data_IF_846777297716
#
_entry.id   IF_846777297716
#
_cell.length_a   1.000
_cell.length_b   1.000
_cell.length_c   1.000
_cell.angle_alpha   90.00
_cell.angle_beta   90.00
_cell.angle_gamma   90.00
#
_symmetry.space_group_name_H-M   'P 1'
#
loop_
_entity.id
_entity.type
_entity.pdbx_description
1 polymer ?
#
# COMPACT_ATOMS: atom_id res chain seq x y z
N UNK A 1 -11.34 18.20 21.11
CA UNK A 1 -10.75 17.02 21.73
C UNK A 1 -10.54 16.97 20.13
N UNK A 2 -9.26 17.23 19.50
CA UNK A 2 -9.26 16.26 17.75
C UNK A 2 -9.43 14.98 17.64
N UNK A 3 -10.09 15.09 17.03
CA UNK A 3 -10.75 13.03 16.48
C UNK A 3 -10.17 13.23 15.45
N UNK A 4 -9.21 12.58 16.04
CA UNK A 4 -7.94 11.58 14.70
C UNK A 4 -8.42 10.40 14.47
N UNK A 5 -9.85 10.36 14.10
CA UNK A 5 -10.88 9.30 13.84
C UNK A 5 -11.14 9.96 12.12
N UNK A 6 -10.89 8.29 11.02
CA UNK A 6 -11.48 8.68 9.71
C UNK A 6 -12.86 8.32 9.46
N UNK A 7 -13.51 9.49 9.30
CA UNK A 7 -15.05 9.98 8.70
C UNK A 7 -15.23 8.77 7.97
N UNK A 8 -16.69 7.76 7.89
CA UNK A 8 -17.09 7.35 7.23
C UNK A 8 -18.00 7.64 6.17
N UNK A 9 -18.22 7.23 5.40
CA UNK A 9 -18.70 7.88 3.68
C UNK A 9 -20.32 7.74 4.04
N UNK A 10 -21.38 8.14 3.23
CA UNK A 10 -22.31 7.70 3.32
C UNK A 10 -22.55 6.36 2.58
N UNK A 11 -21.16 6.13 1.22
CA UNK A 11 -21.24 5.37 0.31
C UNK A 11 -20.80 4.35 1.16
N UNK A 12 -19.49 4.50 1.65
CA UNK A 12 -18.81 3.64 2.45
C UNK A 12 -19.97 2.93 3.69
N UNK A 13 -21.03 4.18 3.91
CA UNK A 13 -21.49 3.07 5.09
C UNK A 13 -22.90 2.31 4.31
N UNK A 14 -23.27 2.52 3.08
CA UNK A 14 -24.25 2.09 2.47
C UNK A 14 -23.43 0.48 1.99
N UNK A 15 -22.53 0.85 2.19
CA UNK A 15 -21.24 -0.55 1.60
C UNK A 15 -21.41 -1.17 2.45
N UNK A 16 -21.14 -0.86 3.61
CA UNK A 16 -21.36 -1.57 5.02
C UNK A 16 -22.73 -2.37 5.19
N UNK A 17 -23.05 -1.85 5.18
CA UNK A 17 -24.87 -2.09 5.60
C UNK A 17 -24.67 -3.23 4.25
N UNK A 18 -24.98 -3.50 3.49
CA UNK A 18 -24.73 -3.92 1.76
C UNK A 18 -24.02 -5.68 2.14
N UNK A 19 -22.98 -5.09 2.42
CA UNK A 19 -22.05 -6.64 2.89
C UNK A 19 -22.65 -7.17 4.12
N UNK A 20 -23.19 -6.57 5.27
CA UNK A 20 -23.91 -7.24 6.53
C UNK A 20 -25.18 -7.97 5.85
N UNK A 21 -25.81 -7.41 4.72
CA UNK A 21 -26.91 -8.46 4.44
C UNK A 21 -26.46 -9.22 3.78
N UNK A 22 -25.66 -9.58 2.77
CA UNK A 22 -25.20 -10.39 1.77
C UNK A 22 -24.21 -11.61 1.70
N UNK A 23 -23.69 -11.36 3.11
CA UNK A 23 -22.63 -12.13 3.39
C UNK A 23 -20.85 -12.00 2.42
N UNK A 24 -20.97 -10.45 2.41
CA UNK A 24 -19.95 -10.23 1.26
C UNK A 24 -18.92 -9.44 1.87
N UNK A 25 -18.08 -9.95 1.86
CA UNK A 25 -16.45 -9.20 2.30
C UNK A 25 -16.67 -7.75 2.09
N UNK A 26 -16.21 -6.65 2.92
CA UNK A 26 -16.05 -5.46 2.35
C UNK A 26 -14.43 -5.52 2.45
N UNK A 27 -13.75 -5.33 0.53
CA UNK A 27 -12.55 -5.47 0.54
C UNK A 27 -12.41 -4.00 0.23
N UNK A 28 -11.45 -3.18 1.17
CA UNK A 28 -10.77 -1.82 0.79
C UNK A 28 -9.47 -2.04 0.10
N UNK A 29 -8.98 -1.73 -1.04
CA UNK A 29 -8.26 -2.08 -1.59
C UNK A 29 -6.78 -0.92 -2.51
N UNK A 30 -7.41 0.02 -1.88
CA UNK A 30 -6.59 1.53 -2.04
C UNK A 30 -6.69 2.03 -0.96
N UNK A 31 -5.68 3.19 -0.67
CA UNK A 31 -5.44 4.15 0.10
C UNK A 31 -4.83 5.09 -0.70
N UNK A 32 -6.05 6.26 -0.90
CA UNK A 32 -5.53 7.54 -1.53
C UNK A 32 -4.55 8.61 -0.72
N UNK A 33 -3.92 9.43 -1.13
CA UNK A 33 -3.26 10.51 -0.49
C UNK A 33 -3.56 12.04 -1.04
N UNK A 34 -4.02 13.09 -0.14
CA UNK A 34 -3.93 14.34 -0.67
C UNK A 34 -3.48 15.43 -0.06
N UNK A 35 -3.67 16.65 -0.92
CA UNK A 35 -2.98 17.70 0.08
C UNK A 35 -3.76 19.39 0.32
N UNK A 36 -4.70 18.71 0.43
CA UNK A 36 -6.24 19.88 0.58
C UNK A 36 -6.14 19.17 2.54
N UNK A 37 -6.01 20.51 2.60
CA UNK A 37 -6.54 19.94 4.33
C UNK A 37 -8.38 20.74 4.41
N UNK A 38 -9.55 20.02 5.37
CA UNK A 38 -10.47 20.93 5.43
C UNK A 38 -11.29 19.62 6.35
N UNK A 39 -12.27 19.97 7.14
CA UNK A 39 -13.32 19.43 7.77
C UNK A 39 -14.06 18.22 6.90
N UNK A 40 -13.86 17.09 6.91
CA UNK A 40 -14.46 15.61 6.47
C UNK A 40 -15.80 15.80 6.46
N UNK A 41 -16.73 15.46 5.66
CA UNK A 41 -17.98 15.52 5.23
C UNK A 41 -18.36 14.22 4.84
N UNK A 42 -19.69 13.46 5.62
CA UNK A 42 -19.80 12.17 5.09
C UNK A 42 -20.43 12.07 3.47
N UNK A 43 -21.18 12.96 2.73
CA UNK A 43 -21.30 13.18 1.31
C UNK A 43 -20.42 13.31 0.46
N UNK A 44 -18.96 12.82 1.02
CA UNK A 44 -17.80 13.03 0.25
C UNK A 44 -17.87 11.97 -0.76
N UNK A 45 -17.38 11.60 -2.30
CA UNK A 45 -17.01 10.43 -3.29
C UNK A 45 -15.63 10.68 -3.66
N UNK A 46 -15.03 11.68 -3.35
CA UNK A 46 -14.09 11.48 -3.82
C UNK A 46 -13.26 12.36 -2.95
N UNK A 47 -11.78 12.81 -2.75
CA UNK A 47 -10.59 13.43 -2.03
C UNK A 47 -10.54 14.76 -2.84
N UNK A 48 -10.46 15.52 -2.46
CA UNK A 48 -10.04 17.16 -3.08
C UNK A 48 -9.04 17.55 -3.51
N UNK A 49 -7.98 16.86 -3.17
CA UNK A 49 -6.64 17.29 -4.35
C UNK A 49 -6.35 15.86 -3.51
N UNK A 50 -6.46 15.07 -4.18
CA UNK A 50 -5.69 13.46 -4.53
C UNK A 50 -4.45 13.72 -5.13
N UNK A 51 -3.08 13.20 -4.89
CA UNK A 51 -1.68 13.29 -5.47
C UNK A 51 -1.23 12.10 -5.65
N UNK A 52 -1.50 10.92 -4.84
CA UNK A 52 -1.15 9.77 -5.21
C UNK A 52 -1.81 8.68 -4.43
N UNK A 53 -2.38 7.62 -5.23
CA UNK A 53 -2.72 6.47 -4.64
C UNK A 53 -2.11 4.99 -4.72
N UNK A 54 -2.25 4.20 -3.47
CA UNK A 54 -1.31 3.01 -3.05
C UNK A 54 -2.51 1.90 -3.25
N UNK A 55 -1.97 0.95 -3.49
CA UNK A 55 -2.25 -0.51 -3.15
C UNK A 55 -2.72 -0.42 -1.84
N UNK A 56 -3.79 -1.09 -1.24
CA UNK A 56 -3.74 -2.24 0.26
C UNK A 56 -2.71 -3.07 0.23
N UNK A 57 -1.60 -2.90 1.29
CA UNK A 57 -0.90 -4.46 1.35
C UNK A 57 0.03 -4.92 2.10
N UNK A 58 -1.00 -4.67 3.52
CA UNK A 58 -0.92 -4.97 4.66
C UNK A 58 -2.95 -4.99 5.18
N UNK A 59 -3.08 -5.35 5.88
CA UNK A 59 -4.48 -5.25 6.99
C UNK A 59 -4.70 -6.27 7.72
N UNK A 60 -5.22 -5.95 9.10
CA UNK A 60 -5.54 -6.78 10.05
C UNK A 60 -6.74 -6.33 10.82
N UNK A 61 -7.95 -7.59 10.88
CA UNK A 61 -8.89 -6.62 11.39
C UNK A 61 -8.70 -7.52 12.86
N UNK A 62 -8.66 -6.14 13.91
CA UNK A 62 -8.44 -6.42 15.16
C UNK A 62 -9.61 -6.26 16.09
N UNK A 63 -10.98 -6.66 15.26
CA UNK A 63 -12.36 -7.11 16.27
C UNK A 63 -12.90 -5.57 16.78
N UNK A 64 -13.82 -5.83 17.45
CA UNK A 64 -15.05 -4.61 17.89
C UNK A 64 -14.82 -3.51 16.91
N UNK A 65 -15.16 -3.49 15.92
CA UNK A 65 -15.04 -2.59 14.93
C UNK A 65 -13.72 -2.16 14.19
N UNK A 66 -12.82 -2.34 14.20
CA UNK A 66 -11.83 -1.92 14.29
C UNK A 66 -10.79 -2.57 12.90
N UNK A 67 -10.49 -1.83 12.30
CA UNK A 67 -9.54 -2.41 10.80
C UNK A 67 -8.37 -1.59 10.78
N UNK A 68 -6.99 -2.25 11.06
CA UNK A 68 -5.83 -1.35 10.59
C UNK A 68 -5.43 -1.93 9.10
N UNK A 69 -5.34 -0.86 8.48
CA UNK A 69 -4.65 -1.19 6.99
C UNK A 69 -3.32 -0.63 6.60
N UNK A 70 -2.45 -0.98 6.24
CA UNK A 70 -1.26 -0.65 5.73
C UNK A 70 -1.15 -0.46 4.32
N UNK A 71 -0.61 0.89 3.84
CA UNK A 71 -0.09 1.29 2.54
C UNK A 71 1.27 1.86 2.55
N UNK A 72 1.72 1.28 1.43
CA UNK A 72 3.60 2.05 0.92
C UNK A 72 3.11 3.44 -0.26
N UNK A 73 3.58 4.10 0.38
CA UNK A 73 3.39 5.82 -0.54
C UNK A 73 5.12 6.25 -0.70
N UNK A 74 5.09 6.15 -1.84
CA UNK A 74 6.26 6.60 -2.96
C UNK A 74 5.82 7.60 -4.29
N UNK A 75 6.66 8.54 -3.91
CA UNK A 75 6.28 9.70 -4.64
C UNK A 75 7.52 10.26 -4.96
N UNK A 76 8.17 11.14 -6.66
CA UNK A 76 8.99 11.94 -7.20
C UNK A 76 9.10 13.21 -6.46
N UNK A 77 7.43 13.18 -6.20
CA UNK A 77 7.83 15.29 -5.40
C UNK A 77 7.30 15.14 -4.03
N UNK A 78 8.01 16.30 -3.78
CA UNK A 78 7.76 16.64 -2.02
C UNK A 78 6.40 17.09 -2.11
N UNK A 79 5.70 16.72 -0.87
CA UNK A 79 4.53 17.25 -0.35
C UNK A 79 3.71 16.58 1.35
N UNK A 80 2.78 17.81 1.91
CA UNK A 80 2.86 17.41 3.09
C UNK A 80 1.26 17.38 2.38
N UNK A 81 0.91 15.49 3.21
CA UNK A 81 -0.48 15.15 3.50
C UNK A 81 -1.22 15.49 4.30
N UNK A 82 -2.26 16.14 3.77
CA UNK A 82 -3.75 16.47 4.64
C UNK A 82 -4.61 16.06 4.65
N UNK A 83 -5.12 14.70 3.77
CA UNK A 83 -6.10 14.05 3.71
C UNK A 83 -5.87 12.79 2.71
N UNK A 84 -6.30 11.58 3.37
CA UNK A 84 -5.99 10.39 3.32
C UNK A 84 -7.81 10.04 2.96
N UNK A 85 -7.83 9.30 1.50
CA UNK A 85 -8.83 7.99 1.14
C UNK A 85 -9.10 6.79 1.27
N UNK A 86 -10.08 6.07 1.57
CA UNK A 86 -9.52 4.62 1.54
C UNK A 86 -10.55 4.15 1.06
N UNK A 87 -10.72 3.35 -0.23
CA UNK A 87 -11.36 3.19 -1.18
C UNK A 87 -11.52 1.60 -1.49
N UNK A 88 -13.01 0.85 -1.48
CA UNK A 88 -12.96 -0.46 -2.12
C UNK A 88 -12.46 -0.48 -3.56
N UNK A 89 -12.91 -1.79 -4.05
CA UNK A 89 -12.42 -2.20 -5.10
C UNK A 89 -13.14 -1.80 -6.27
N UNK A 90 -14.17 -1.18 -6.43
CA UNK A 90 -15.02 -0.84 -7.23
C UNK A 90 -14.91 1.02 -7.12
N UNK A 91 -13.98 1.67 -6.62
CA UNK A 91 -13.60 2.99 -6.43
C UNK A 91 -14.59 3.59 -5.42
N UNK A 92 -15.26 3.39 -4.84
CA UNK A 92 -15.71 3.34 -3.77
C UNK A 92 -15.44 4.18 -2.70
N UNK A 93 -15.57 5.38 -2.33
CA UNK A 93 -14.76 6.33 -1.00
C UNK A 93 -15.28 5.89 0.21
N UNK A 94 -14.68 4.95 0.78
CA UNK A 94 -15.11 3.96 1.96
C UNK A 94 -15.25 5.14 3.20
N UNK A 95 -13.79 5.79 3.49
CA UNK A 95 -13.61 6.63 4.69
C UNK A 95 -12.61 7.64 3.93
N UNK A 96 -12.95 8.98 4.87
CA UNK A 96 -11.60 10.10 4.53
C UNK A 96 -11.33 10.70 6.00
N UNK A 97 -10.19 11.06 5.97
CA UNK A 97 -9.10 11.37 7.18
C UNK A 97 -8.93 12.68 6.04
N UNK A 98 -9.21 13.93 7.47
CA UNK A 98 -8.54 14.93 6.62
C UNK A 98 -8.69 15.87 7.52
N UNK A 99 -7.46 16.98 7.33
CA UNK A 99 -7.20 17.75 9.30
C UNK A 99 -7.49 18.94 8.40
N UNK A 100 -8.00 20.24 8.73
CA UNK A 100 -7.86 21.57 8.16
C UNK A 100 -6.76 22.22 8.97
N UNK A 101 -6.25 21.88 9.88
CA UNK A 101 -4.79 22.95 9.87
C UNK A 101 -3.60 21.90 10.10
N UNK A 102 -3.95 20.79 10.45
CA UNK A 102 -2.59 19.62 10.65
C UNK A 102 -2.43 18.91 9.64
N UNK A 103 -0.81 18.39 9.43
CA UNK A 103 -0.46 17.85 8.29
C UNK A 103 -0.86 16.49 8.93
N UNK A 104 -1.11 15.47 8.59
CA UNK A 104 -1.03 14.07 8.81
C UNK A 104 0.31 13.37 8.66
N UNK A 105 1.01 13.64 7.80
CA UNK A 105 2.30 12.90 7.37
C UNK A 105 2.93 13.81 6.13
N UNK A 106 4.54 13.57 6.51
CA UNK A 106 5.39 14.25 5.11
C UNK A 106 5.76 13.76 3.74
N UNK A 107 5.21 13.69 2.69
CA UNK A 107 6.04 12.47 1.72
C UNK A 107 7.15 13.53 1.20
N UNK A 108 8.52 12.43 0.71
CA UNK A 108 9.94 13.09 -0.44
C UNK A 108 9.90 12.39 -0.87
N UNK A 109 10.96 12.40 -1.84
CA UNK A 109 11.66 11.96 -2.85
C UNK A 109 12.16 10.42 -1.95
N UNK A 110 12.85 10.64 -1.71
CA UNK A 110 13.79 9.41 -0.88
C UNK A 110 12.99 9.17 0.08
N UNK A 111 11.72 9.57 0.75
CA UNK A 111 11.20 8.34 1.90
C UNK A 111 9.96 7.68 1.55
N UNK A 112 10.25 6.47 1.45
CA UNK A 112 9.51 4.58 1.21
C UNK A 112 8.35 4.82 2.75
N UNK A 113 7.35 5.37 2.88
CA UNK A 113 7.04 5.23 3.62
C UNK A 113 5.57 4.27 3.98
N UNK A 114 5.22 3.59 4.82
CA UNK A 114 4.93 2.26 5.32
C UNK A 114 3.91 2.66 6.37
N UNK A 115 2.93 3.35 6.56
CA UNK A 115 1.98 3.79 7.23
C UNK A 115 0.57 3.40 7.00
N UNK A 116 0.59 2.61 8.35
CA UNK A 116 -0.73 1.97 9.03
C UNK A 116 -1.75 2.72 9.48
N UNK A 117 -2.90 2.84 9.14
CA UNK A 117 -4.21 3.49 10.03
C UNK A 117 -5.17 2.54 10.37
N UNK A 118 -5.96 3.14 11.32
CA UNK A 118 -6.71 2.02 12.27
C UNK A 118 -8.06 3.51 12.07
N UNK A 119 -8.81 2.47 11.22
CA UNK A 119 -10.63 2.49 11.04
C UNK A 119 -10.93 2.33 11.53
N UNK A 120 -12.08 2.82 12.89
CA UNK A 120 -12.90 2.38 13.83
C UNK A 120 -14.17 2.65 13.36
N UNK A 121 -14.83 1.55 12.70
CA UNK A 121 -16.05 1.53 12.38
C UNK A 121 -17.29 1.31 13.90
N UNK A 122 -17.31 2.27 14.51
CA UNK A 122 -18.47 2.94 15.23
C UNK A 122 -19.56 2.29 14.95
N UNK A 123 -20.27 2.58 13.93
CA UNK A 123 -21.59 2.23 13.50
C UNK A 123 -21.71 0.96 12.60
N UNK A 124 -20.85 0.19 12.68
CA UNK A 124 -20.83 -0.90 11.65
C UNK A 124 -20.39 -2.18 12.53
N UNK A 125 -21.47 -3.42 12.77
CA UNK A 125 -21.14 -4.42 13.60
C UNK A 125 -19.84 -5.23 12.47
N UNK A 126 -18.67 -5.62 12.73
CA UNK A 126 -17.85 -5.99 12.24
C UNK A 126 -17.85 -7.90 12.02
N UNK A 127 -18.63 -8.31 11.53
CA UNK A 127 -18.00 -10.24 11.36
C UNK A 127 -18.05 -10.05 9.69
N UNK A 128 -17.62 -9.43 8.79
CA UNK A 128 -17.28 -9.88 7.39
C UNK A 128 -16.40 -8.67 6.68
N UNK A 129 -15.30 -8.44 7.37
CA UNK A 129 -13.97 -7.88 6.74
C UNK A 129 -12.76 -8.94 6.39
N UNK A 130 -12.52 -9.17 5.11
CA UNK A 130 -11.65 -9.94 4.57
C UNK A 130 -10.62 -8.66 4.28
N UNK A 131 -8.89 -9.24 4.89
CA UNK A 131 -8.40 -8.44 4.29
C UNK A 131 -7.19 -9.50 3.87
N UNK A 132 -6.38 -9.49 2.40
CA UNK A 132 -5.46 -10.13 1.95
C UNK A 132 -4.44 -9.11 2.49
N UNK A 133 -3.78 -9.79 3.78
CA UNK A 133 -2.42 -8.94 4.15
C UNK A 133 -0.88 -9.69 3.26
N UNK A 134 -0.20 -9.14 2.71
CA UNK A 134 1.16 -9.72 2.22
C UNK A 134 2.27 -9.85 3.31
N UNK A 135 1.91 -8.82 4.73
CA UNK A 135 2.71 -8.49 5.32
C UNK A 135 3.91 -7.71 5.63
N UNK A 136 3.76 -6.68 6.38
CA UNK A 136 3.98 -5.29 7.07
C UNK A 136 5.90 -5.07 6.29
N UNK A 137 6.25 -6.90 6.76
CA UNK A 137 7.75 -6.60 6.66
C UNK A 137 8.48 -6.91 5.42
N UNK A 138 8.06 -7.95 4.32
CA UNK A 138 7.92 -8.13 3.06
C UNK A 138 7.77 -6.80 2.55
N UNK A 139 7.06 -5.58 2.58
CA UNK A 139 7.27 -4.38 1.95
C UNK A 139 8.26 -3.13 2.31
N UNK A 140 8.86 -3.70 3.41
CA UNK A 140 10.19 -2.86 3.85
C UNK A 140 11.23 -3.40 3.08
N UNK A 141 11.07 -4.80 3.14
CA UNK A 141 12.46 -5.10 3.12
C UNK A 141 12.61 -5.87 1.29
N UNK A 142 11.27 -5.85 0.49
CA UNK A 142 10.74 -6.89 -0.68
C UNK A 142 11.73 -6.13 -1.85
N UNK A 143 12.24 -5.18 -1.79
CA UNK A 143 12.54 -4.30 -2.80
C UNK A 143 14.25 -4.36 -2.28
N UNK A 144 14.76 -4.44 -1.43
CA UNK A 144 16.13 -4.86 -0.65
C UNK A 144 16.34 -5.93 -1.26
N UNK A 145 15.78 -7.37 -0.97
CA UNK A 145 15.77 -8.51 -1.62
C UNK A 145 15.72 -9.01 -2.55
N UNK A 146 14.57 -8.10 -3.61
CA UNK A 146 15.33 -8.23 -4.66
C UNK A 146 16.60 -7.59 -5.45
N UNK A 147 16.51 -6.95 -5.26
CA UNK A 147 17.73 -6.00 -5.18
C UNK A 147 19.00 -7.22 -5.35
N UNK A 148 19.10 -8.05 -4.20
CA UNK A 148 20.52 -8.69 -3.87
C UNK A 148 19.87 -9.91 -4.24
N UNK A 149 18.79 -10.30 -5.20
CA UNK A 149 18.38 -11.44 -5.62
C UNK A 149 19.05 -11.13 -7.11
N UNK A 150 18.81 -9.86 -7.60
CA UNK A 150 19.20 -8.98 -9.01
C UNK A 150 20.80 -9.86 -9.08
N UNK A 151 20.99 -8.77 -8.15
CA UNK A 151 22.88 -8.66 -7.95
C UNK A 151 23.70 -9.97 -7.91
N UNK A 152 22.80 -10.93 -7.33
CA UNK A 152 23.47 -12.36 -7.24
C UNK A 152 23.25 -13.37 -8.52
N UNK A 153 21.86 -12.98 -8.71
CA UNK A 153 22.07 -13.44 -10.20
C UNK A 153 22.84 -12.89 -11.42
N UNK A 154 22.94 -12.03 -11.31
CA UNK A 154 24.25 -11.03 -12.16
C UNK A 154 26.08 -11.86 -12.06
N UNK A 155 26.15 -11.85 -11.10
CA UNK A 155 27.15 -12.75 -10.29
C UNK A 155 27.36 -14.08 -10.82
N UNK A 156 25.90 -14.70 -10.53
CA UNK A 156 26.02 -16.18 -11.26
C UNK A 156 26.03 -16.16 -12.83
N UNK A 157 25.15 -14.95 -13.71
CA UNK A 157 25.40 -14.84 -15.02
C UNK A 157 27.49 -14.74 -15.21
N UNK A 158 27.68 -13.76 -14.67
CA UNK A 158 28.93 -13.41 -15.03
C UNK A 158 30.16 -14.72 -14.78
N UNK A 159 30.02 -15.55 -13.88
CA UNK A 159 30.54 -17.14 -13.35
C UNK A 159 30.14 -17.79 -14.48
N UNK A 160 28.94 -17.93 -14.81
CA UNK A 160 28.54 -19.55 -15.86
C UNK A 160 29.16 -18.34 -17.52
N UNK A 161 29.09 -16.93 -17.81
CA UNK A 161 29.65 -16.93 -19.20
C UNK A 161 31.63 -17.08 -18.92
N UNK A 162 32.30 -16.78 -17.60
CA UNK A 162 33.80 -16.88 -17.36
C UNK A 162 34.24 -18.57 -17.75
N UNK A 163 33.05 -19.32 -17.16
CA UNK A 163 33.47 -20.62 -17.52
C UNK A 163 33.47 -21.59 -18.75
N UNK A 164 32.42 -20.71 -19.19
CA UNK A 164 32.17 -20.75 -20.72
C UNK A 164 33.44 -20.36 -21.61
N UNK A 165 33.86 -19.37 -21.31
CA UNK A 165 35.08 -18.88 -21.74
C UNK A 165 36.31 -19.82 -21.82
N UNK A 166 36.04 -20.52 -20.62
CA UNK A 166 37.39 -20.95 -20.07
C UNK A 166 37.32 -22.32 -21.04
N UNK A 167 35.75 -22.98 -21.28
CA UNK A 167 35.57 -24.37 -21.72
C UNK A 167 36.27 -24.38 -22.66
N UNK A 168 35.22 -22.82 -23.90
CA UNK A 168 35.93 -22.63 -25.20
C UNK A 168 37.41 -22.61 -25.40
N UNK A 169 37.98 -21.55 -24.61
CA UNK A 169 39.39 -21.29 -24.31
C UNK A 169 40.61 -23.31 -24.37
N UNK A 170 39.83 -23.96 -23.33
CA UNK A 170 40.47 -25.24 -23.36
C UNK A 170 40.41 -25.96 -24.43
N UNK A 171 38.76 -25.96 -24.75
CA UNK A 171 38.20 -26.40 -26.25
C UNK A 171 39.43 -25.83 -27.39
N UNK A 172 39.75 -25.30 -27.61
CA UNK A 172 40.77 -24.26 -28.74
C UNK A 172 42.43 -24.89 -28.05
N UNK A 173 42.78 -24.96 -27.03
CA UNK A 173 43.93 -25.54 -26.86
C UNK A 173 44.09 -26.59 -26.78
N UNK A 174 43.11 -27.52 -26.57
CA UNK A 174 42.75 -29.19 -27.03
C UNK A 174 42.65 -29.26 -28.76
N UNK A 175 42.72 -28.56 -29.53
CA UNK A 175 42.06 -28.40 -31.02
C UNK A 175 43.50 -28.46 -31.46
N UNK A 176 44.46 -27.54 -30.95
CA UNK A 176 45.99 -27.21 -30.95
C UNK A 176 46.83 -28.16 -30.76
N UNK A 177 46.48 -28.72 -29.81
CA UNK A 177 47.46 -30.53 -30.21
C UNK A 177 48.33 -30.35 -28.63
N UNK A 178 48.06 -29.11 -28.24
CA UNK A 178 49.52 -28.78 -27.02
C UNK A 178 48.10 -29.41 -25.73
#
# INVERSE_FOLDING_TARGET
MNNYTPTITQAGLNAAVAAKTSDVNIHISHIAVGTQGYEPTRNQVTLKSEVNRTVVTGGKNLGNGQLHLTGKFTSDSEYAVKEVGFYLSDGTLFAVWSDPTNVLFYQTPMAHIVQGFDLVLSAVPINNIEIHSSGDLNLFLGEEFMAMTLSNAQIAQAQIASNYRQIQFNDRLLSLGV
#
